data_IF_253421304374
#
_entry.id   IF_253421304374
#
_cell.length_a   1.000
_cell.length_b   1.000
_cell.length_c   1.000
_cell.angle_alpha   90.00
_cell.angle_beta   90.00
_cell.angle_gamma   90.00
#
_symmetry.space_group_name_H-M   'P 1'
#
loop_
_entity.id
_entity.type
_entity.pdbx_description
1 polymer ?
#
# COMPACT_ATOMS: atom_id res chain seq x y z
N UNK A 1 -33.60 -2.16 -39.77
CA UNK A 1 -33.32 -2.94 -38.74
C UNK A 1 -32.34 -3.11 -38.35
N UNK A 2 -31.92 -2.39 -37.38
CA UNK A 2 -30.61 -1.82 -37.09
C UNK A 2 -29.50 -2.92 -35.96
N UNK A 3 -28.73 -3.81 -36.52
CA UNK A 3 -28.01 -4.82 -35.98
C UNK A 3 -27.17 -3.72 -34.73
N UNK A 4 -27.36 -3.61 -33.65
CA UNK A 4 -25.99 -2.87 -32.85
C UNK A 4 -24.99 -3.87 -32.84
N UNK A 5 -23.93 -3.27 -33.59
CA UNK A 5 -22.71 -3.98 -33.48
C UNK A 5 -21.96 -4.23 -32.22
N UNK A 6 -22.02 -5.56 -31.48
CA UNK A 6 -21.78 -5.77 -30.14
C UNK A 6 -20.47 -4.97 -30.21
N UNK A 7 -20.12 -4.26 -29.13
CA UNK A 7 -18.84 -3.66 -28.98
C UNK A 7 -17.96 -4.76 -28.89
N UNK A 8 -17.03 -4.84 -29.26
CA UNK A 8 -15.56 -5.70 -29.49
C UNK A 8 -15.20 -5.63 -28.18
N UNK A 9 -14.98 -6.78 -27.01
CA UNK A 9 -14.38 -6.28 -25.89
C UNK A 9 -12.72 -6.68 -26.19
N UNK A 10 -12.10 -5.54 -26.51
CA UNK A 10 -10.40 -5.38 -26.19
C UNK A 10 -10.01 -6.26 -25.51
N UNK A 11 -9.60 -7.72 -24.96
CA UNK A 11 -8.81 -8.12 -24.14
C UNK A 11 -7.82 -7.99 -23.41
N UNK A 12 -7.33 -6.74 -23.25
CA UNK A 12 -5.99 -6.61 -23.02
C UNK A 12 -5.47 -7.59 -21.75
N UNK A 13 -4.46 -7.73 -22.37
CA UNK A 13 -3.51 -8.54 -21.27
C UNK A 13 -2.89 -8.40 -19.51
N UNK A 14 -3.82 -8.61 -18.77
CA UNK A 14 -3.27 -7.94 -17.66
C UNK A 14 -1.89 -7.71 -17.23
N UNK A 15 -0.82 -9.06 -17.25
CA UNK A 15 0.33 -8.34 -17.22
C UNK A 15 1.45 -7.22 -17.61
N UNK A 16 0.79 -6.51 -18.28
CA UNK A 16 1.30 -5.29 -18.92
C UNK A 16 1.41 -4.05 -17.71
N UNK A 17 0.07 -4.45 -17.25
CA UNK A 17 -0.88 -3.18 -16.26
C UNK A 17 -0.22 -3.59 -15.00
N UNK A 18 0.18 -4.65 -14.93
CA UNK A 18 0.13 -5.35 -13.91
C UNK A 18 1.63 -4.83 -12.36
N UNK A 19 1.63 -3.98 -11.18
CA UNK A 19 2.74 -3.91 -10.83
C UNK A 19 3.23 -5.50 -10.47
N UNK A 20 4.58 -5.30 -11.62
CA UNK A 20 5.37 -6.94 -11.35
C UNK A 20 6.28 -6.98 -9.72
N UNK A 21 5.32 -7.96 -9.26
CA UNK A 21 6.39 -8.68 -7.80
C UNK A 21 7.87 -9.00 -8.17
N UNK A 22 8.51 -8.56 -7.69
CA UNK A 22 10.02 -8.59 -7.28
C UNK A 22 10.33 -10.49 -7.41
N UNK A 23 11.27 -10.63 -7.99
CA UNK A 23 11.95 -12.04 -7.68
C UNK A 23 12.53 -12.62 -6.31
N UNK A 24 12.86 -13.63 -5.76
CA UNK A 24 13.63 -13.64 -4.96
C UNK A 24 15.31 -13.15 -4.35
N UNK A 25 15.67 -13.46 -5.38
CA UNK A 25 17.06 -12.47 -5.65
C UNK A 25 16.65 -10.86 -5.74
N UNK A 26 15.65 -10.58 -5.85
CA UNK A 26 15.66 -8.87 -6.20
C UNK A 26 14.70 -8.88 -4.37
N UNK A 27 14.12 -9.28 -4.09
CA UNK A 27 13.56 -9.32 -2.30
C UNK A 27 14.91 -9.35 -1.69
N UNK A 28 16.00 -10.25 -1.57
CA UNK A 28 17.01 -10.20 -0.95
C UNK A 28 17.38 -9.10 -0.70
N UNK A 29 18.10 -8.80 -2.39
CA UNK A 29 18.83 -7.42 -2.18
C UNK A 29 18.22 -6.23 -2.15
N UNK A 30 16.94 -6.17 -2.02
CA UNK A 30 16.20 -4.96 -1.53
C UNK A 30 15.93 -5.02 -0.18
N UNK A 31 16.19 -6.16 0.53
CA UNK A 31 15.90 -6.52 2.20
C UNK A 31 17.45 -5.75 2.49
N UNK A 32 18.91 -6.66 1.72
CA UNK A 32 19.78 -5.93 2.65
C UNK A 32 20.47 -4.54 2.48
N UNK A 33 19.87 -3.93 1.34
CA UNK A 33 19.93 -2.14 0.73
C UNK A 33 19.16 -1.56 1.82
N UNK A 34 17.97 -2.18 2.64
CA UNK A 34 17.23 -1.69 3.21
C UNK A 34 17.85 -2.00 4.46
N UNK A 35 18.42 -2.81 4.86
CA UNK A 35 18.89 -2.92 6.12
C UNK A 35 20.47 -2.10 6.17
N UNK A 36 21.05 -1.91 5.52
CA UNK A 36 21.99 -0.67 5.27
C UNK A 36 21.77 0.46 5.79
N UNK A 37 20.71 1.14 5.25
CA UNK A 37 19.56 2.22 5.16
C UNK A 37 19.76 2.51 6.80
N UNK A 38 19.00 1.22 7.41
CA UNK A 38 18.52 1.53 9.02
C UNK A 38 19.58 1.42 9.68
N UNK A 39 20.57 0.82 9.80
CA UNK A 39 21.92 0.55 10.12
C UNK A 39 22.70 2.00 10.29
N UNK A 40 22.91 2.65 9.02
CA UNK A 40 24.24 3.59 8.43
C UNK A 40 23.30 5.15 8.51
N UNK A 41 21.83 5.11 8.31
CA UNK A 41 21.66 6.60 8.48
C UNK A 41 20.84 7.00 10.02
N UNK A 42 20.41 8.47 10.00
CA UNK A 42 19.64 8.70 11.11
C UNK A 42 17.67 7.90 11.18
N UNK A 43 17.05 8.25 12.25
CA UNK A 43 15.73 7.58 11.63
C UNK A 43 15.44 8.77 10.56
N UNK A 44 15.75 9.75 10.97
CA UNK A 44 15.31 11.20 10.05
C UNK A 44 15.71 10.79 8.39
N UNK A 45 16.35 10.42 8.28
CA UNK A 45 16.81 10.32 6.65
C UNK A 45 16.81 9.19 6.30
N UNK A 46 16.25 7.63 7.06
CA UNK A 46 15.98 6.83 6.79
C UNK A 46 14.48 6.75 6.51
N UNK A 47 13.66 7.57 7.09
CA UNK A 47 12.16 8.01 7.12
C UNK A 47 12.08 8.75 5.64
N UNK A 48 13.21 9.31 5.43
CA UNK A 48 13.07 10.42 4.32
C UNK A 48 13.50 9.17 3.15
N UNK A 49 13.62 8.62 2.45
CA UNK A 49 14.56 7.32 2.06
C UNK A 49 13.06 6.58 1.79
N UNK A 50 12.47 6.21 2.82
CA UNK A 50 11.45 5.07 2.35
C UNK A 50 10.32 5.60 2.18
N UNK A 51 9.70 7.03 2.37
CA UNK A 51 8.54 7.97 2.15
C UNK A 51 9.01 8.83 1.01
N UNK A 52 9.79 8.67 0.62
CA UNK A 52 9.88 9.58 -0.77
C UNK A 52 8.89 9.46 -1.68
N UNK A 53 8.19 10.62 -2.21
CA UNK A 53 7.33 10.17 -2.90
C UNK A 53 5.96 9.61 -3.10
N UNK A 54 5.58 8.84 -1.96
CA UNK A 54 4.75 8.48 -0.88
C UNK A 54 4.40 9.44 -0.14
N UNK A 55 2.29 9.16 -0.99
CA UNK A 55 1.14 10.52 0.17
C UNK A 55 0.51 9.45 0.78
N UNK A 56 0.60 10.03 1.93
CA UNK A 56 -0.20 9.65 3.28
C UNK A 56 -1.99 9.28 3.13
N UNK A 57 -2.10 7.99 3.60
CA UNK A 57 -3.32 7.58 3.24
C UNK A 57 -4.21 8.46 4.27
N UNK A 58 -3.88 10.09 4.05
CA UNK A 58 -5.02 10.87 5.07
C UNK A 58 -5.46 12.28 4.45
N UNK A 59 -6.27 11.78 3.56
CA UNK A 59 -7.54 12.07 2.90
C UNK A 59 -8.53 11.56 1.83
N UNK A 60 -9.22 11.04 2.67
CA UNK A 60 -10.59 9.94 1.93
C UNK A 60 -11.74 10.60 2.64
N UNK A 61 -11.30 10.75 4.28
CA UNK A 61 -12.61 11.76 5.39
C UNK A 61 -12.73 12.46 4.88
N UNK A 62 -11.48 13.04 4.73
CA UNK A 62 -11.61 14.70 5.10
C UNK A 62 -12.36 15.50 3.83
N UNK A 63 -12.08 15.38 2.83
CA UNK A 63 -13.62 15.51 1.74
C UNK A 63 -14.85 15.06 1.50
N UNK A 64 -15.17 13.85 2.65
CA UNK A 64 -16.06 13.45 3.21
C UNK A 64 -16.59 13.95 4.96
N UNK A 65 -15.76 15.16 4.66
CA UNK A 65 -16.43 15.65 6.06
C UNK A 65 -18.22 15.89 5.89
N UNK A 66 -18.74 15.65 5.05
CA UNK A 66 -20.64 15.40 4.96
C UNK A 66 -20.97 14.39 5.67
N UNK A 67 -20.24 13.18 5.71
CA UNK A 67 -20.98 11.73 5.98
C UNK A 67 -20.10 11.28 7.69
N UNK A 68 -20.57 11.66 8.58
CA UNK A 68 -20.55 11.60 9.62
C UNK A 68 -20.44 10.24 9.86
N UNK A 69 -18.38 9.70 10.10
CA UNK A 69 -18.00 9.16 10.96
C UNK A 69 -18.44 8.62 12.16
N UNK A 70 -18.86 7.58 12.61
CA UNK A 70 -19.64 7.26 14.12
C UNK A 70 -17.85 7.43 14.81
N UNK A 71 -18.65 7.69 16.05
CA UNK A 71 -17.47 7.87 17.05
C UNK A 71 -17.26 6.52 17.30
N UNK A 72 -17.63 5.56 17.10
CA UNK A 72 -17.20 3.81 16.93
C UNK A 72 -16.07 3.77 16.30
N UNK A 73 -15.94 3.70 14.98
CA UNK A 73 -15.17 3.26 14.24
C UNK A 73 -13.70 4.57 14.10
N UNK A 74 -13.81 5.56 14.88
CA UNK A 74 -12.36 6.33 15.16
C UNK A 74 -11.83 5.35 16.22
N UNK A 75 -12.40 4.70 17.34
CA UNK A 75 -11.94 4.22 18.34
C UNK A 75 -11.11 2.68 17.57
N UNK A 76 -11.63 2.32 16.60
CA UNK A 76 -11.21 1.07 15.58
C UNK A 76 -9.99 1.87 14.85
N UNK A 77 -9.95 2.73 14.68
CA UNK A 77 -8.56 3.59 13.96
C UNK A 77 -7.30 3.73 15.00
N UNK A 78 -7.66 4.05 16.23
CA UNK A 78 -6.73 4.36 17.14
C UNK A 78 -6.44 2.92 17.58
N UNK A 79 -7.06 1.85 18.19
CA UNK A 79 -6.69 0.76 18.62
C UNK A 79 -6.07 0.52 17.27
N UNK A 80 -6.10 -0.10 15.94
CA UNK A 80 -5.70 -0.43 14.86
C UNK A 80 -4.06 0.59 14.87
N UNK A 81 -4.08 2.00 15.43
CA UNK A 81 -2.68 2.38 15.43
C UNK A 81 -1.75 1.73 16.58
N UNK A 82 -2.79 1.32 17.72
CA UNK A 82 -1.85 0.29 18.56
C UNK A 82 -1.74 -1.02 18.74
N UNK A 83 -1.98 -1.88 17.03
CA UNK A 83 -2.19 -2.62 17.11
C UNK A 83 -0.75 -3.16 16.05
N UNK A 84 -0.10 -2.07 15.36
CA UNK A 84 0.57 -2.49 14.08
C UNK A 84 2.19 -2.98 14.96
N UNK A 85 2.19 -3.43 15.91
CA UNK A 85 3.16 -4.23 16.54
C UNK A 85 2.65 -5.68 16.63
N UNK A 86 2.01 -5.96 15.84
CA UNK A 86 2.03 -7.88 15.81
C UNK A 86 2.54 -8.11 14.82
N UNK A 87 3.54 -9.28 15.73
CA UNK A 87 4.71 -9.91 15.40
C UNK A 87 4.35 -10.71 13.95
N UNK A 88 5.29 -10.75 13.17
CA UNK A 88 4.76 -10.86 11.51
C UNK A 88 4.58 -12.67 11.08
N UNK A 89 5.43 -13.45 12.42
CA UNK A 89 5.46 -14.76 12.93
C UNK A 89 4.15 -15.34 12.81
N UNK A 90 3.13 -14.67 13.08
CA UNK A 90 1.76 -15.72 13.08
C UNK A 90 1.12 -16.12 11.46
N UNK A 91 1.89 -15.35 10.36
CA UNK A 91 0.72 -15.21 8.91
C UNK A 91 0.88 -16.70 8.72
N UNK A 92 -0.13 -17.42 8.21
CA UNK A 92 0.02 -18.65 7.71
C UNK A 92 0.42 -18.72 6.43
N UNK A 93 1.34 -19.57 5.74
CA UNK A 93 1.48 -19.73 4.24
C UNK A 93 0.30 -20.30 3.38
#
# INVERSE_FOLDING_TARGET
MEAKSALRIDRKSSIESEPRTLNINEIQCAREAAMYVVRTRTIEEAMSIFTEGLAPVVSVARDNIGTMMNPKDMQYLEELHLQEIRDVVSAPF
#
